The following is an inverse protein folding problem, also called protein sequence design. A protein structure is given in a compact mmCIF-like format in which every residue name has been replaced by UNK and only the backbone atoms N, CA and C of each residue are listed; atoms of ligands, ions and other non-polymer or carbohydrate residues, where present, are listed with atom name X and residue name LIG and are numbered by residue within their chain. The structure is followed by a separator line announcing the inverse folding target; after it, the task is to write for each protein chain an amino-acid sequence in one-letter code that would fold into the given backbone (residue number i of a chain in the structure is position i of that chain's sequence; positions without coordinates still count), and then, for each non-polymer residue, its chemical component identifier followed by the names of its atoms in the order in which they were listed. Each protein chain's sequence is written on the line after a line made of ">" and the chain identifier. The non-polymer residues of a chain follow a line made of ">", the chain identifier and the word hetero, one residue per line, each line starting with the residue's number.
data_IF_403402790860
#
_entry.id   IF_403402790860
#
_cell.length_a   1.000
_cell.length_b   1.000
_cell.length_c   1.000
_cell.angle_alpha   90.00
_cell.angle_beta   90.00
_cell.angle_gamma   90.00
#
_symmetry.space_group_name_H-M   'P 1'
#
loop_
_entity.id
_entity.type
_entity.pdbx_description
1 polymer ?
#
# COMPACT_ATOMS: atom_id res chain seq x y z
N UNK A 1 -4.66 -19.73 1.94
CA UNK A 1 -4.25 -18.63 1.61
C UNK A 1 -2.79 -18.34 2.88
N UNK A 2 -2.24 -18.26 2.29
CA UNK A 2 -0.52 -18.16 2.61
C UNK A 2 -0.08 -17.20 3.69
N UNK A 3 -0.74 -16.94 4.63
CA UNK A 3 -0.42 -15.70 5.81
C UNK A 3 -0.04 -16.21 6.73
N UNK A 4 0.74 -15.97 7.40
CA UNK A 4 0.78 -16.45 9.09
C UNK A 4 0.62 -14.98 10.18
N UNK A 5 -0.15 -15.95 11.45
CA UNK A 5 -0.49 -14.55 12.16
C UNK A 5 -0.47 -14.55 13.26
N UNK A 6 0.57 -13.85 13.86
CA UNK A 6 0.86 -14.32 15.54
C UNK A 6 -0.35 -14.19 15.91
N UNK A 7 -0.39 -15.27 17.46
CA UNK A 7 -1.60 -15.44 18.53
C UNK A 7 -0.70 -14.28 19.71
N UNK A 8 0.31 -14.38 19.58
CA UNK A 8 0.77 -14.00 20.65
C UNK A 8 1.42 -11.80 20.53
N UNK A 9 1.16 -11.02 21.26
CA UNK A 9 1.82 -9.57 21.07
C UNK A 9 3.16 -9.87 20.73
N UNK A 10 3.37 -9.27 20.00
CA UNK A 10 4.80 -9.52 19.41
C UNK A 10 5.69 -7.52 19.47
N UNK A 11 7.23 -7.89 20.21
CA UNK A 11 7.38 -6.58 20.82
C UNK A 11 8.81 -6.54 19.72
N UNK A 12 8.72 -5.44 18.70
CA UNK A 12 9.28 -4.48 18.17
C UNK A 12 10.86 -4.71 18.83
N UNK A 13 11.96 -5.18 18.12
CA UNK A 13 13.27 -5.42 18.37
C UNK A 13 13.87 -3.96 18.38
N UNK A 14 14.06 -3.57 17.21
CA UNK A 14 14.17 -2.27 17.14
C UNK A 14 13.45 -1.32 16.23
N UNK A 15 14.09 -0.24 15.90
CA UNK A 15 13.51 0.92 14.73
C UNK A 15 14.58 1.10 13.82
N UNK A 16 14.55 1.24 13.01
CA UNK A 16 16.20 1.30 11.82
C UNK A 16 14.80 2.55 10.62
N UNK A 17 15.71 3.40 10.26
CA UNK A 17 15.55 4.50 9.62
C UNK A 17 15.96 4.14 7.91
N UNK A 18 15.44 4.27 7.42
CA UNK A 18 15.14 4.03 5.59
C UNK A 18 15.41 5.62 4.85
N UNK A 19 16.74 5.50 4.70
CA UNK A 19 16.94 6.44 3.74
C UNK A 19 17.12 6.35 2.33
N UNK A 20 16.51 7.41 1.52
CA UNK A 20 16.23 7.57 0.38
C UNK A 20 15.42 6.66 -0.11
N UNK A 21 13.94 6.49 0.26
CA UNK A 21 13.29 5.59 -0.07
C UNK A 21 13.22 5.04 -1.46
N UNK A 22 12.93 6.31 -2.22
CA UNK A 22 12.87 6.49 -3.73
C UNK A 22 14.19 5.76 -4.54
N UNK A 23 15.73 6.35 -4.16
CA UNK A 23 16.38 5.87 -4.66
C UNK A 23 16.65 4.11 -4.36
N UNK A 24 16.28 3.55 -3.70
CA UNK A 24 16.60 2.37 -2.86
C UNK A 24 15.71 1.59 -3.80
N UNK A 25 14.51 1.87 -4.12
CA UNK A 25 13.51 1.30 -5.09
C UNK A 25 14.12 1.59 -6.52
N UNK A 26 14.62 2.56 -7.39
CA UNK A 26 14.81 2.38 -8.61
C UNK A 26 16.22 1.96 -8.02
N UNK A 27 17.59 1.58 -7.63
CA UNK A 27 18.36 0.62 -7.60
C UNK A 27 17.96 -0.81 -7.20
N UNK A 28 16.48 -1.15 -6.84
CA UNK A 28 15.36 -2.48 -6.85
C UNK A 28 15.48 -2.69 -8.65
N UNK A 29 15.12 -1.87 -9.47
CA UNK A 29 14.33 -2.20 -10.38
C UNK A 29 12.90 -2.12 -10.09
N UNK A 30 12.14 -1.74 -8.63
CA UNK A 30 11.01 -1.55 -8.11
C UNK A 30 10.15 -0.21 -8.95
N UNK A 31 9.26 -0.71 -9.65
CA UNK A 31 8.66 0.43 -9.91
C UNK A 31 7.99 1.67 -8.59
N UNK A 32 7.22 2.40 -8.70
CA UNK A 32 6.35 3.47 -7.46
C UNK A 32 5.55 4.71 -8.72
N UNK A 33 4.36 4.23 -8.10
CA UNK A 33 3.76 5.01 -9.20
C UNK A 33 2.84 6.37 -7.70
N UNK A 34 3.11 7.19 -8.03
CA UNK A 34 2.84 8.40 -7.09
C UNK A 34 1.28 8.93 -7.50
N UNK A 35 0.54 8.68 -6.64
CA UNK A 35 -1.44 9.24 -6.85
C UNK A 35 -1.83 10.30 -5.85
N UNK A 36 -2.38 11.48 -5.96
CA UNK A 36 -3.16 12.14 -5.15
C UNK A 36 -3.88 11.30 -4.17
N UNK A 37 -4.64 10.44 -5.02
CA UNK A 37 -5.55 9.77 -3.78
C UNK A 37 -5.25 8.04 -4.32
N UNK A 38 -5.26 7.09 -3.66
CA UNK A 38 -5.39 6.02 -3.73
C UNK A 38 -6.65 4.79 -4.63
N UNK A 39 -7.44 6.00 -3.79
CA UNK A 39 -9.46 4.97 -4.31
C UNK A 39 -9.40 4.66 -5.52
N UNK A 40 -9.28 5.62 -6.55
CA UNK A 40 -9.25 5.38 -8.04
C UNK A 40 -9.25 4.04 -8.46
N UNK A 41 -7.39 4.21 -7.78
CA UNK A 41 -6.97 3.21 -8.60
C UNK A 41 -7.19 1.75 -7.66
N UNK A 42 -7.42 1.73 -6.58
CA UNK A 42 -8.31 0.56 -5.65
C UNK A 42 -9.76 0.27 -5.94
N UNK A 43 -10.57 1.19 -6.85
CA UNK A 43 -11.42 0.92 -6.91
C UNK A 43 -11.58 -0.04 -8.57
N UNK A 44 -10.50 0.21 -9.41
CA UNK A 44 -9.89 -1.02 -10.36
C UNK A 44 -9.66 -2.20 -10.40
N UNK A 45 -8.61 -2.04 -9.50
CA UNK A 45 -8.21 -3.08 -9.01
C UNK A 45 -9.28 -4.20 -8.36
N UNK A 46 -9.96 -3.66 -7.92
CA UNK A 46 -11.15 -4.85 -6.89
C UNK A 46 -12.16 -5.26 -7.97
N UNK A 47 -12.13 -4.20 -8.85
CA UNK A 47 -13.17 -4.90 -9.97
C UNK A 47 -12.39 -5.71 -10.76
N UNK A 48 -11.39 -5.96 -10.98
CA UNK A 48 -10.45 -6.74 -11.92
C UNK A 48 -10.34 -8.28 -12.06
N UNK A 49 -10.15 -8.48 -12.32
CA UNK A 49 -9.58 -10.74 -12.25
C UNK A 49 -8.57 -10.46 -12.04
N UNK A 50 -7.74 -9.80 -12.05
CA UNK A 50 -6.37 -9.70 -10.90
C UNK A 50 -6.52 -10.57 -9.57
N UNK A 51 -5.17 -11.64 -9.49
CA UNK A 51 -5.52 -11.72 -7.80
C UNK A 51 -4.67 -10.64 -7.38
N UNK A 52 -4.98 -9.92 -6.37
CA UNK A 52 -4.27 -8.76 -6.04
C UNK A 52 -4.26 -8.97 -3.93
N UNK A 53 -3.41 -8.20 -3.41
CA UNK A 53 -3.01 -7.99 -2.09
C UNK A 53 -2.99 -6.79 -1.95
N UNK A 54 -3.84 -5.82 -0.94
CA UNK A 54 -3.68 -4.73 -0.81
C UNK A 54 -3.55 -4.77 0.77
N UNK A 55 -2.70 -4.06 1.32
CA UNK A 55 -1.79 -3.23 3.08
C UNK A 55 -2.13 -2.00 3.58
N UNK A 56 -2.56 -1.37 4.51
CA UNK A 56 -2.55 -0.15 5.35
C UNK A 56 -3.39 0.69 4.20
N UNK A 57 -4.28 0.14 3.66
CA UNK A 57 -5.75 0.87 2.99
C UNK A 57 -6.43 2.34 4.15
N UNK A 58 -6.14 1.71 5.16
CA UNK A 58 -6.74 3.16 6.20
C UNK A 58 -6.20 4.08 6.58
N UNK A 59 -4.52 4.38 5.85
CA UNK A 59 -3.85 5.33 5.70
C UNK A 59 -4.24 6.18 4.68
N UNK A 60 -4.96 5.73 3.82
CA UNK A 60 -5.05 6.60 2.64
C UNK A 60 -5.97 7.84 2.93
N UNK A 61 -5.89 8.65 2.13
CA UNK A 61 -6.90 9.80 2.07
C UNK A 61 -8.18 9.39 2.22
N UNK A 62 -8.76 10.27 2.74
CA UNK A 62 -10.76 10.01 2.54
C UNK A 62 -10.96 9.57 1.08
N UNK A 63 -12.30 8.92 0.66
CA UNK A 63 -12.53 8.67 -0.59
C UNK A 63 -13.11 9.98 -1.18
N UNK A 64 -12.55 10.44 -2.38
CA UNK A 64 -12.68 11.72 -2.69
C UNK A 64 -14.42 11.08 -3.12
N UNK A 65 -15.70 12.10 -2.50
CA UNK A 65 -16.71 12.56 -3.16
C UNK A 65 -16.74 12.60 -4.90
N UNK A 66 -17.83 11.69 -5.20
CA UNK A 66 -18.01 11.71 -6.60
C UNK A 66 -18.30 13.44 -7.02
N UNK A 67 -16.96 13.41 -8.27
CA UNK A 67 -17.72 15.18 -8.88
C UNK A 67 -19.07 15.03 -9.60
N UNK A 68 -19.81 15.96 -8.74
CA UNK A 68 -20.83 16.08 -9.26
C UNK A 68 -20.71 16.74 -11.03
N UNK A 69 -20.70 15.84 -11.58
CA UNK A 69 -21.29 16.31 -13.32
C UNK A 69 -22.28 16.82 -13.12
#
# INVERSE_FOLDING_TARGET
>A
AGYWVSRAVVDPLERLTVDDLIGRHAAAEITLHTAPNVWPLWDEVVASTLEFSGMRLHNARPRAEPRAT
#
